data_IF_051881804435
#
_entry.id   IF_051881804435
#
_cell.length_a   1.000
_cell.length_b   1.000
_cell.length_c   1.000
_cell.angle_alpha   90.00
_cell.angle_beta   90.00
_cell.angle_gamma   90.00
#
_symmetry.space_group_name_H-M   'P 1'
#
loop_
_entity.id
_entity.type
_entity.pdbx_description
1 polymer ?
#
# COMPACT_ATOMS: atom_id res chain seq x y z
N UNK A 1 10.55 15.22 -6.85
CA UNK A 1 10.77 13.87 -6.18
C UNK A 1 10.01 13.05 -5.69
N UNK A 2 8.68 13.26 -4.77
CA UNK A 2 7.53 11.90 -5.05
C UNK A 2 7.58 12.07 -6.36
N UNK A 3 6.93 12.54 -6.99
CA UNK A 3 6.37 11.94 -8.68
C UNK A 3 6.94 11.23 -9.40
N UNK A 4 8.14 11.39 -9.31
CA UNK A 4 9.14 9.72 -10.37
C UNK A 4 8.46 8.44 -9.78
N UNK A 5 8.69 8.44 -8.24
CA UNK A 5 8.26 7.14 -7.53
C UNK A 5 7.21 6.65 -7.49
N UNK A 6 5.87 7.41 -7.35
CA UNK A 6 4.45 7.32 -7.67
C UNK A 6 4.00 7.44 -8.97
N UNK A 7 5.12 7.84 -10.39
CA UNK A 7 4.48 6.80 -11.56
C UNK A 7 4.83 6.09 -11.89
N UNK A 8 6.04 5.27 -11.22
CA UNK A 8 6.16 3.71 -11.32
C UNK A 8 5.26 3.30 -10.51
N UNK A 9 4.56 3.08 -9.26
CA UNK A 9 3.72 2.95 -8.58
C UNK A 9 2.37 2.97 -9.16
N UNK A 10 2.49 4.25 -9.95
CA UNK A 10 1.02 3.88 -10.41
C UNK A 10 0.81 3.30 -11.51
N UNK A 11 1.58 3.02 -12.79
CA UNK A 11 1.77 2.30 -14.01
C UNK A 11 1.92 0.91 -13.23
N UNK A 12 2.21 0.14 -12.12
CA UNK A 12 1.88 -1.07 -11.40
C UNK A 12 0.57 -1.08 -10.93
N UNK A 13 0.26 -0.05 -10.29
CA UNK A 13 -1.50 -0.16 -9.64
C UNK A 13 -2.27 -0.38 -11.02
N UNK A 14 -2.13 0.04 -12.20
CA UNK A 14 -3.02 0.22 -13.21
C UNK A 14 -2.81 -1.09 -13.65
N UNK A 15 -1.70 -1.78 -13.93
CA UNK A 15 -1.62 -2.92 -14.62
C UNK A 15 -2.59 -3.96 -14.06
N UNK A 16 -1.68 -3.57 -12.55
CA UNK A 16 -2.91 -4.91 -11.63
C UNK A 16 -4.28 -4.23 -11.53
N UNK A 17 -4.73 -3.12 -11.96
CA UNK A 17 -6.50 -2.87 -12.28
C UNK A 17 -7.16 -3.54 -13.33
N UNK A 18 -6.22 -3.93 -14.37
CA UNK A 18 -6.47 -4.00 -15.57
C UNK A 18 -6.44 -5.49 -15.56
N UNK A 19 -5.78 -6.07 -14.71
CA UNK A 19 -5.37 -7.58 -14.62
C UNK A 19 -7.39 -8.18 -13.51
N UNK A 20 -7.13 -7.03 -12.36
CA UNK A 20 -8.27 -7.36 -11.96
C UNK A 20 -9.70 -6.91 -12.58
N UNK A 21 -9.65 -6.38 -13.72
CA UNK A 21 -11.16 -6.01 -14.43
C UNK A 21 -11.11 -7.21 -15.52
N UNK A 22 -10.24 -7.85 -15.92
CA UNK A 22 -10.13 -8.91 -16.38
C UNK A 22 -10.29 -10.07 -15.64
N UNK A 23 -10.28 -11.07 -14.41
CA UNK A 23 -10.43 -11.50 -13.69
C UNK A 23 -11.59 -11.59 -13.10
N UNK A 24 -11.92 -10.44 -12.71
CA UNK A 24 -13.45 -9.87 -11.77
C UNK A 24 -14.03 -8.40 -11.91
N UNK A 25 -13.15 -8.09 -10.65
CA UNK A 25 -13.57 -6.81 -10.54
C UNK A 25 -12.39 -6.10 -9.64
N UNK A 26 -12.19 -4.77 -10.06
CA UNK A 26 -11.63 -3.81 -9.18
C UNK A 26 -11.40 -3.94 -7.94
N UNK A 27 -10.40 -4.19 -6.92
CA UNK A 27 -10.53 -3.74 -5.52
C UNK A 27 -9.55 -2.63 -5.05
N UNK A 28 -10.56 -1.81 -4.99
CA UNK A 28 -11.23 -0.36 -4.62
C UNK A 28 -10.66 1.05 -5.98
N UNK A 29 -11.70 1.75 -5.63
CA UNK A 29 -11.56 2.84 -7.03
C UNK A 29 -10.58 3.65 -6.28
N UNK A 30 -10.27 4.98 -7.00
CA UNK A 30 -9.13 5.72 -6.79
C UNK A 30 -9.90 7.14 -6.93
N UNK A 31 -9.75 7.50 -5.47
CA UNK A 31 -10.44 8.44 -5.13
C UNK A 31 -10.53 10.02 -6.03
N UNK A 32 -9.37 9.92 -6.43
CA UNK A 32 -9.10 11.33 -7.69
C UNK A 32 -10.20 10.72 -9.02
N UNK A 33 -10.50 9.61 -9.11
CA UNK A 33 -11.82 9.60 -10.32
C UNK A 33 -12.11 8.27 -10.13
N UNK A 34 -13.52 7.87 -9.76
CA UNK A 34 -14.30 7.34 -9.95
C UNK A 34 -16.11 7.90 -10.19
N UNK A 35 -16.62 6.68 -11.20
CA UNK A 35 -17.92 6.88 -11.50
C UNK A 35 -19.01 6.12 -10.70
N UNK A 36 -19.79 5.91 -10.13
CA UNK A 36 -20.70 5.17 -9.25
C UNK A 36 -21.94 5.55 -9.99
N UNK A 37 -23.25 4.19 -10.25
CA UNK A 37 -24.37 4.95 -10.45
C UNK A 37 -24.97 5.12 -8.77
N UNK A 38 -25.92 6.52 -9.44
CA UNK A 38 -26.47 7.31 -8.16
C UNK A 38 -27.32 6.22 -7.10
N UNK A 39 -27.85 4.90 -7.66
CA UNK A 39 -28.54 4.48 -6.79
C UNK A 39 -28.01 2.83 -6.11
N UNK A 40 -26.99 3.07 -6.37
CA UNK A 40 -25.53 1.96 -6.00
C UNK A 40 -24.93 2.76 -4.66
N UNK A 41 -24.82 4.26 -4.56
CA UNK A 41 -23.65 5.18 -3.97
C UNK A 41 -24.48 5.11 -2.67
N UNK A 42 -24.06 3.96 -1.82
CA UNK A 42 -24.21 4.06 -0.12
C UNK A 42 -23.65 4.60 0.64
N UNK A 43 -24.29 5.19 1.86
CA UNK A 43 -23.54 6.08 2.64
C UNK A 43 -21.97 5.36 3.03
N UNK A 44 -21.11 5.92 3.83
CA UNK A 44 -20.53 5.22 4.59
C UNK A 44 -20.45 5.55 6.08
N UNK A 45 -19.50 5.24 6.91
CA UNK A 45 -19.13 6.09 8.06
C UNK A 45 -19.12 6.91 7.93
N UNK A 46 -18.90 8.43 8.84
CA UNK A 46 -18.62 9.79 9.25
C UNK A 46 -17.44 9.74 9.35
N UNK A 47 -16.49 9.10 9.81
CA UNK A 47 -15.30 8.61 10.47
C UNK A 47 -14.22 7.70 9.01
N UNK A 48 -14.85 7.33 7.90
CA UNK A 48 -13.98 6.60 7.22
C UNK A 48 -12.86 7.40 6.52
N UNK A 49 -11.90 6.83 6.43
CA UNK A 49 -11.21 7.35 6.36
C UNK A 49 -10.28 7.10 4.16
N UNK A 50 -10.92 6.32 3.72
CA UNK A 50 -11.07 5.86 2.26
C UNK A 50 -12.62 5.59 2.48
N UNK A 51 -13.09 6.34 1.39
CA UNK A 51 -15.06 6.31 1.10
C UNK A 51 -14.85 6.06 0.05
N UNK A 52 -13.82 6.44 -0.65
CA UNK A 52 -13.80 5.73 -2.40
C UNK A 52 -13.57 3.87 -2.57
N UNK A 53 -12.47 4.14 -1.77
CA UNK A 53 -12.35 2.45 -1.23
C UNK A 53 -13.54 1.70 -0.74
N UNK A 54 -14.00 1.72 0.53
CA UNK A 54 -15.51 1.24 1.06
C UNK A 54 -16.73 1.11 -0.10
N UNK A 55 -16.82 2.29 -0.93
CA UNK A 55 -18.33 2.60 -1.60
C UNK A 55 -17.31 1.59 -2.44
N UNK A 56 -16.67 1.71 -3.45
CA UNK A 56 -16.64 0.66 -4.45
C UNK A 56 -16.07 -0.67 -3.85
N UNK A 57 -16.16 -1.08 -2.61
CA UNK A 57 -16.39 -2.44 -2.67
C UNK A 57 -17.24 -2.85 -1.51
N UNK A 58 -17.98 -2.41 -1.05
CA UNK A 58 -19.25 -2.66 -1.08
C UNK A 58 -20.24 -2.87 -1.92
N UNK A 59 -20.08 -1.80 -3.48
CA UNK A 59 -20.91 -2.52 -4.67
C UNK A 59 -20.76 -3.48 -5.40
N UNK A 60 -18.78 -3.85 -5.16
CA UNK A 60 -18.59 -5.21 -5.78
C UNK A 60 -19.20 -6.33 -4.91
N UNK A 61 -19.18 -6.39 -3.32
CA UNK A 61 -19.43 -7.18 -2.35
C UNK A 61 -21.65 -7.19 -2.80
N UNK A 62 -22.35 -6.15 -2.93
CA UNK A 62 -23.39 -6.62 -3.73
C UNK A 62 -23.58 -6.99 -5.18
N UNK A 63 -22.70 -7.65 -5.61
CA UNK A 63 -22.88 -8.56 -7.04
C UNK A 63 -22.67 -7.34 -7.77
N UNK A 64 -21.93 -6.40 -8.07
CA UNK A 64 -21.82 -5.80 -9.16
C UNK A 64 -20.41 -5.53 -9.30
N UNK A 65 -19.93 -5.12 -10.92
CA UNK A 65 -18.62 -5.35 -11.15
C UNK A 65 -17.53 -3.98 -11.21
N UNK A 66 -16.50 -3.53 -10.37
CA UNK A 66 -16.18 -2.33 -10.78
C UNK A 66 -14.85 -2.49 -11.37
N UNK A 67 -14.96 -1.42 -12.91
CA UNK A 67 -14.30 -1.93 -13.63
C UNK A 67 -13.57 -1.15 -13.80
N UNK A 68 -11.89 -0.94 -14.04
CA UNK A 68 -10.81 0.11 -14.61
C UNK A 68 -10.91 0.60 -15.99
N UNK A 69 -11.13 1.83 -16.12
CA UNK A 69 -11.14 2.70 -17.53
C UNK A 69 -9.93 3.09 -17.50
N UNK A 70 -9.36 2.82 -18.74
CA UNK A 70 -7.48 3.41 -18.98
C UNK A 70 -7.36 4.85 -19.28
N UNK A 71 -8.52 4.97 -19.85
CA UNK A 71 -8.44 6.15 -20.92
C UNK A 71 -9.15 7.18 -19.88
N UNK A 72 -9.64 7.28 -18.91
CA UNK A 72 -9.80 8.12 -17.80
C UNK A 72 -9.05 8.26 -16.41
N UNK A 73 -8.56 9.69 -16.54
CA UNK A 73 -7.81 9.60 -15.91
C UNK A 73 -7.24 11.32 -15.19
N UNK A 74 -7.08 11.33 -13.78
CA UNK A 74 -6.87 12.28 -13.35
C UNK A 74 -5.21 12.55 -13.02
N UNK A 75 -4.97 14.10 -13.57
CA UNK A 75 -3.73 14.89 -13.49
C UNK A 75 -3.61 15.35 -11.96
N UNK A 76 -3.14 14.65 -10.57
CA UNK A 76 -2.31 15.17 -9.65
C UNK A 76 -1.30 16.11 -9.46
N UNK A 77 -0.98 16.98 -8.53
CA UNK A 77 0.78 17.03 -8.44
C UNK A 77 0.87 16.73 -7.51
N UNK A 78 2.18 15.99 -7.23
CA UNK A 78 3.34 15.28 -6.52
C UNK A 78 2.74 16.13 -5.23
N UNK A 79 3.53 15.66 -3.71
CA UNK A 79 3.22 15.82 -2.67
C UNK A 79 4.62 16.77 -2.72
N UNK A 80 4.74 18.36 -1.66
CA UNK A 80 5.70 18.94 -1.92
C UNK A 80 6.91 18.67 -0.69
N UNK A 81 6.76 17.71 -0.09
CA UNK A 81 7.93 17.43 1.00
C UNK A 81 7.67 15.42 0.62
N UNK A 82 8.83 14.91 1.37
CA UNK A 82 8.63 13.69 1.96
C UNK A 82 7.91 13.60 3.35
N UNK A 83 7.71 14.51 3.33
CA UNK A 83 6.85 14.48 5.21
C UNK A 83 5.65 14.44 4.79
N UNK A 84 5.21 15.60 3.96
CA UNK A 84 3.87 15.86 3.72
C UNK A 84 3.50 14.00 2.96
N UNK A 85 4.34 13.84 2.07
CA UNK A 85 3.75 12.00 1.46
C UNK A 85 3.81 11.64 2.56
N UNK A 86 4.47 10.91 3.42
CA UNK A 86 4.57 10.57 4.99
C UNK A 86 3.05 10.69 5.42
N UNK A 87 2.79 12.06 5.55
CA UNK A 87 1.11 12.14 6.54
C UNK A 87 0.26 11.48 5.69
N UNK A 88 0.30 11.61 4.02
CA UNK A 88 -0.96 11.35 3.06
C UNK A 88 -0.75 9.42 3.18
N UNK A 89 0.66 8.99 3.29
CA UNK A 89 0.50 7.17 2.96
C UNK A 89 0.10 7.03 4.47
N UNK A 90 0.71 7.43 5.38
CA UNK A 90 0.33 6.81 6.82
C UNK A 90 -1.66 6.96 6.92
N UNK A 91 -1.81 7.94 6.78
CA UNK A 91 -3.69 8.30 6.84
C UNK A 91 -4.33 7.05 5.78
N UNK A 92 -3.46 7.00 4.50
CA UNK A 92 -3.75 5.74 3.81
C UNK A 92 -3.96 4.59 4.00
N UNK A 93 -2.62 4.44 4.65
CA UNK A 93 -2.39 3.20 5.49
C UNK A 93 -3.37 2.95 6.50
N UNK A 94 -3.40 3.90 7.63
CA UNK A 94 -5.14 4.09 8.70
C UNK A 94 -6.08 3.56 8.30
N UNK A 95 -6.55 4.60 7.02
CA UNK A 95 -7.96 3.97 6.92
C UNK A 95 -7.61 2.48 5.76
N UNK A 96 -6.74 2.12 5.70
CA UNK A 96 -6.22 1.13 4.82
C UNK A 96 -7.14 -0.36 6.42
N UNK A 97 -6.17 -0.05 7.73
CA UNK A 97 -6.53 -0.54 8.47
C UNK A 97 -8.21 -1.18 9.00
N UNK A 98 -8.18 0.36 8.78
CA UNK A 98 -10.02 0.48 9.49
C UNK A 98 -10.80 0.17 8.22
N UNK A 99 -10.67 -0.04 6.87
CA UNK A 99 -11.42 -0.37 6.11
C UNK A 99 -11.27 -2.19 5.56
N UNK A 100 -10.51 -3.07 6.25
CA UNK A 100 -10.12 -4.39 6.56
C UNK A 100 -11.00 -4.55 7.88
N UNK A 101 -11.04 -4.41 8.65
CA UNK A 101 -11.49 -4.63 9.47
C UNK A 101 -13.30 -4.39 9.45
N UNK A 102 -13.50 -3.18 8.94
CA UNK A 102 -15.15 -3.31 8.81
C UNK A 102 -15.92 -3.98 7.22
N UNK A 103 -14.82 -4.37 5.99
CA UNK A 103 -14.84 -5.50 5.30
C UNK A 103 -14.43 -6.64 5.42
N UNK A 104 -14.39 -7.07 6.97
CA UNK A 104 -14.32 -8.48 7.22
C UNK A 104 -14.97 -9.69 6.76
N UNK A 105 -15.84 -9.31 5.88
CA UNK A 105 -17.04 -10.18 5.38
C UNK A 105 -16.41 -10.82 4.11
N UNK A 106 -15.86 -10.18 3.36
CA UNK A 106 -15.38 -10.26 2.18
C UNK A 106 -13.92 -11.44 2.19
N UNK A 107 -13.62 -11.60 3.61
CA UNK A 107 -12.53 -12.84 3.69
C UNK A 107 -13.86 -14.20 3.63
N UNK A 108 -14.70 -14.59 3.38
CA UNK A 108 -15.39 -15.31 2.94
C UNK A 108 -15.08 -15.93 1.33
N UNK A 109 -14.08 -16.77 1.18
CA UNK A 109 -14.07 -16.88 -0.40
C UNK A 109 -15.30 -17.75 -1.08
N UNK A 110 -16.07 -18.36 -0.54
CA UNK A 110 -17.16 -19.30 -0.53
C UNK A 110 -18.42 -18.34 -1.01
N UNK A 111 -18.44 -17.56 -0.17
CA UNK A 111 -19.82 -16.12 -0.68
C UNK A 111 -18.86 -15.28 -1.68
N UNK A 112 -18.27 -14.76 -1.68
CA UNK A 112 -17.59 -13.91 -2.41
C UNK A 112 -16.44 -14.21 -3.76
N UNK A 113 -15.85 -15.50 -3.49
CA UNK A 113 -15.21 -16.09 -4.69
C UNK A 113 -14.13 -15.12 -5.30
N UNK A 114 -13.96 -14.54 -6.47
CA UNK A 114 -12.92 -14.14 -7.40
C UNK A 114 -12.76 -12.56 -6.42
N UNK A 115 -13.99 -11.83 -6.11
CA UNK A 115 -13.31 -10.66 -5.42
C UNK A 115 -13.03 -11.19 -4.06
N UNK A 116 -13.47 -12.07 -3.18
CA UNK A 116 -13.14 -12.31 -1.76
C UNK A 116 -11.06 -12.68 -2.13
N UNK A 117 -10.60 -13.35 -3.26
CA UNK A 117 -9.18 -13.46 -3.67
C UNK A 117 -8.17 -12.51 -3.90
N UNK A 118 -9.18 -11.38 -4.46
CA UNK A 118 -8.65 -10.38 -5.59
C UNK A 118 -8.62 -9.36 -4.27
N UNK A 119 -9.29 -9.37 -3.13
CA UNK A 119 -9.46 -8.18 -2.34
C UNK A 119 -8.27 -8.96 -1.07
N UNK A 120 -8.24 -10.20 -0.93
CA UNK A 120 -7.76 -10.75 0.53
C UNK A 120 -5.64 -10.55 -0.19
N UNK A 121 -5.69 -11.27 -1.26
CA UNK A 121 -4.38 -10.88 -2.21
C UNK A 121 -3.80 -9.43 -2.30
N UNK A 122 -4.22 -8.44 -2.88
CA UNK A 122 -4.14 -7.47 -3.77
C UNK A 122 -4.08 -6.42 -2.64
N UNK A 123 -4.39 -6.64 -1.46
CA UNK A 123 -5.06 -5.33 -0.55
C UNK A 123 -4.62 -5.67 0.82
N UNK A 124 -5.22 -6.24 1.16
CA UNK A 124 -5.72 -7.02 2.88
C UNK A 124 -4.28 -7.60 3.22
N UNK A 125 -3.78 -8.51 2.53
CA UNK A 125 -2.21 -8.85 2.42
C UNK A 125 -1.12 -7.94 2.63
N UNK A 126 -1.26 -7.41 1.89
CA UNK A 126 -0.70 -6.01 1.03
C UNK A 126 -0.15 -5.25 2.59
N UNK A 127 -1.23 -4.62 2.78
CA UNK A 127 -1.52 -3.50 4.01
C UNK A 127 -0.87 -4.67 5.44
N UNK A 128 -1.59 -5.80 5.65
CA UNK A 128 -1.54 -6.17 7.26
C UNK A 128 -0.17 -7.17 7.24
N UNK A 129 -0.46 -8.01 6.15
CA UNK A 129 1.10 -9.04 6.63
C UNK A 129 2.23 -8.16 5.80
N UNK A 130 2.37 -8.09 4.50
CA UNK A 130 3.64 -7.74 4.29
C UNK A 130 4.66 -6.66 4.53
N UNK A 131 4.46 -5.65 5.32
CA UNK A 131 4.71 -4.73 5.91
C UNK A 131 5.81 -5.36 7.36
N UNK A 132 5.16 -6.27 7.71
CA UNK A 132 5.72 -6.95 9.02
C UNK A 132 6.40 -7.98 9.11
N UNK A 133 6.31 -8.71 7.92
CA UNK A 133 7.08 -9.86 7.08
C UNK A 133 8.29 -9.28 7.22
N UNK A 134 8.86 -7.80 6.43
CA UNK A 134 10.12 -7.53 6.28
C UNK A 134 10.80 -7.40 7.60
N UNK A 135 10.52 -7.12 8.32
CA UNK A 135 11.39 -6.72 9.83
C UNK A 135 11.81 -8.88 10.69
N UNK A 136 10.29 -9.29 10.12
CA UNK A 136 10.79 -10.33 10.74
C UNK A 136 11.42 -11.61 10.05
N UNK A 137 11.69 -11.35 8.50
CA UNK A 137 12.44 -12.30 7.49
C UNK A 137 14.03 -11.39 7.94
N UNK A 138 14.23 -10.46 8.27
CA UNK A 138 15.11 -9.75 8.67
C UNK A 138 15.88 -10.71 10.07
N UNK A 139 15.28 -10.27 11.35
CA UNK A 139 15.47 -11.10 12.07
C UNK A 139 15.44 -12.71 12.06
N UNK A 140 14.75 -13.34 11.48
CA UNK A 140 15.24 -14.33 11.39
C UNK A 140 16.33 -15.30 10.59
N UNK A 141 16.66 -14.53 9.58
CA UNK A 141 18.03 -14.62 9.01
C UNK A 141 18.89 -14.40 9.78
N UNK A 142 19.18 -13.53 10.43
CA UNK A 142 19.93 -13.11 11.41
C UNK A 142 20.60 -14.04 12.99
N UNK A 143 19.30 -14.38 13.09
CA UNK A 143 18.96 -15.46 13.86
C UNK A 143 19.61 -16.91 13.73
N UNK A 144 19.20 -17.40 12.09
CA UNK A 144 19.84 -18.68 11.16
C UNK A 144 21.18 -18.36 11.44
N UNK A 145 21.67 -17.34 10.59
CA UNK A 145 23.63 -16.79 10.44
C UNK A 145 24.24 -17.19 11.71
N UNK A 146 23.34 -16.80 12.93
CA UNK A 146 24.02 -16.87 14.35
C UNK A 146 24.36 -18.02 15.05
N UNK A 147 23.46 -18.93 14.51
CA UNK A 147 23.06 -20.46 14.94
C UNK A 147 23.95 -21.29 14.35
N UNK A 148 24.96 -21.12 13.92
CA UNK A 148 26.39 -21.98 13.22
C UNK A 148 26.32 -23.07 12.40
N UNK A 149 25.22 -24.07 12.82
CA UNK A 149 25.04 -25.37 13.01
C UNK A 149 24.91 -26.46 11.65
N UNK A 150 24.40 -25.51 10.88
CA UNK A 150 24.13 -26.07 9.37
C UNK A 150 25.61 -25.74 7.97
N UNK A 151 26.24 -26.54 7.31
CA UNK A 151 27.51 -26.13 6.81
C UNK A 151 27.08 -25.21 5.49
N UNK A 152 25.77 -26.13 4.89
CA UNK A 152 25.87 -25.43 3.23
C UNK A 152 24.61 -24.20 3.04
N UNK A 153 23.59 -24.20 4.28
CA UNK A 153 22.45 -23.55 3.93
C UNK A 153 22.92 -22.28 5.20
N UNK A 154 24.26 -22.04 5.71
CA UNK A 154 23.99 -21.18 6.55
C UNK A 154 24.70 -20.26 5.46
N UNK A 155 25.76 -20.85 4.20
CA UNK A 155 26.19 -20.00 3.23
C UNK A 155 25.08 -19.15 2.95
N UNK A 156 24.05 -19.30 2.15
CA UNK A 156 22.55 -19.00 1.81
C UNK A 156 22.53 -17.85 2.99
N UNK A 157 22.03 -18.30 4.01
CA UNK A 157 21.56 -17.09 4.80
C UNK A 157 22.68 -16.13 4.69
N UNK A 158 23.91 -15.99 4.95
CA UNK A 158 25.05 -15.02 4.86
C UNK A 158 24.51 -14.36 3.43
N UNK A 159 24.77 -14.71 2.18
CA UNK A 159 24.54 -14.57 1.57
C UNK A 159 23.31 -13.55 1.01
N UNK A 160 22.16 -14.01 1.70
CA UNK A 160 20.78 -13.09 1.67
C UNK A 160 21.40 -12.02 2.83
N UNK A 161 21.59 -12.51 3.98
CA UNK A 161 22.01 -11.12 4.79
C UNK A 161 22.53 -10.32 4.51
N UNK A 162 23.24 -10.42 3.67
CA UNK A 162 24.42 -9.33 3.20
C UNK A 162 23.27 -8.57 2.00
N UNK A 163 22.93 -9.09 1.31
CA UNK A 163 21.96 -8.66 0.42
C UNK A 163 20.78 -7.38 1.08
N UNK A 164 20.34 -8.23 2.33
CA UNK A 164 19.08 -7.52 3.10
C UNK A 164 19.97 -6.06 3.63
N UNK A 165 21.38 -6.39 4.39
CA UNK A 165 21.75 -5.40 5.00
C UNK A 165 22.14 -4.37 3.62
N UNK A 166 22.44 -4.59 2.57
CA UNK A 166 23.01 -3.63 1.51
C UNK A 166 21.83 -3.17 0.81
N UNK A 167 20.92 -3.98 1.05
CA UNK A 167 19.09 -3.00 0.09
C UNK A 167 18.78 -1.91 1.37
N UNK A 168 19.23 -2.31 2.67
CA UNK A 168 18.21 -1.06 3.85
C UNK A 168 19.37 -0.01 3.90
N UNK A 169 20.76 -0.62 3.50
CA UNK A 169 21.82 0.75 3.45
C UNK A 169 21.23 1.43 2.32
N UNK A 170 21.41 0.97 1.25
CA UNK A 170 20.56 1.96 0.00
C UNK A 170 19.24 2.16 0.08
N UNK A 171 18.55 2.31 0.93
CA UNK A 171 17.29 3.00 1.72
C UNK A 171 17.32 3.73 2.14
N UNK A 172 18.26 3.96 3.63
CA UNK A 172 18.97 4.45 4.06
C UNK A 172 19.46 5.89 3.50
N UNK A 173 20.38 5.57 2.63
CA UNK A 173 21.16 6.34 1.77
C UNK A 173 20.44 7.19 0.65
N UNK A 174 19.15 6.44 -0.19
CA UNK A 174 17.80 6.65 -0.65
C UNK A 174 16.95 7.74 -0.15
N UNK A 175 16.84 7.34 1.14
CA UNK A 175 15.89 8.47 1.92
C UNK A 175 16.79 10.17 2.05
N UNK A 176 18.10 9.77 2.56
CA UNK A 176 18.98 11.08 2.87
C UNK A 176 19.14 11.70 1.39
N UNK A 177 19.92 11.36 0.32
CA UNK A 177 19.75 12.19 -0.65
C UNK A 177 18.22 12.67 -0.76
N UNK A 178 17.01 11.81 -1.39
CA UNK A 178 16.17 12.70 -1.85
C UNK A 178 15.91 13.94 -0.52
N UNK A 179 15.91 13.76 0.69
CA UNK A 179 16.19 14.68 1.01
C UNK A 179 16.93 16.23 1.22
N UNK A 180 17.93 15.78 -0.04
CA UNK A 180 18.96 16.68 -0.42
C UNK A 180 18.16 17.63 -1.71
N UNK A 181 17.22 16.53 -2.62
CA UNK A 181 16.71 16.59 -3.18
C UNK A 181 17.63 16.29 -4.52
N UNK A 182 18.36 15.42 -4.48
CA UNK A 182 19.40 14.61 -5.83
C UNK A 182 18.45 13.04 -5.74
N UNK A 183 18.24 12.95 -6.66
CA UNK A 183 17.39 12.09 -7.31
C UNK A 183 18.54 10.85 -8.09
N UNK A 184 18.82 9.85 -7.45
CA UNK A 184 19.22 8.51 -8.12
C UNK A 184 18.49 7.15 -8.42
N UNK A 185 18.19 6.96 -9.36
CA UNK A 185 17.05 6.19 -9.69
C UNK A 185 17.12 4.93 -9.40
N UNK A 186 18.68 4.18 -9.28
CA UNK A 186 18.45 2.84 -8.66
C UNK A 186 18.56 3.25 -7.15
N UNK A 187 18.47 4.01 -6.54
CA UNK A 187 18.42 4.44 -4.88
C UNK A 187 16.85 4.39 -4.27
N UNK A 188 16.08 4.89 -5.66
CA UNK A 188 14.75 5.42 -5.29
C UNK A 188 13.73 3.63 -4.79
N UNK A 189 14.15 2.71 -5.69
CA UNK A 189 13.91 1.76 -5.20
C UNK A 189 13.66 1.34 -4.17
N UNK A 190 14.58 0.89 -3.68
CA UNK A 190 14.98 0.17 -1.86
C UNK A 190 14.31 1.51 -0.96
N UNK A 191 14.81 2.55 -1.46
CA UNK A 191 14.13 3.78 -0.80
C UNK A 191 12.44 4.09 -0.45
N UNK A 192 12.12 3.87 -1.69
CA UNK A 192 9.94 4.16 -1.71
C UNK A 192 9.91 2.82 -1.33
N UNK A 193 10.40 1.91 -1.46
CA UNK A 193 9.90 0.73 -0.82
C UNK A 193 10.03 0.41 0.63
N UNK A 194 10.85 0.65 1.28
CA UNK A 194 10.92 0.57 2.72
C UNK A 194 9.79 1.61 3.67
N UNK A 195 10.10 3.06 2.70
CA UNK A 195 9.21 4.25 2.92
C UNK A 195 7.61 3.62 3.15
N UNK A 196 7.09 3.11 2.06
CA UNK A 196 6.11 2.80 1.77
C UNK A 196 5.68 1.61 2.81
N UNK A 197 6.47 0.67 3.12
CA UNK A 197 6.19 -0.23 4.24
C UNK A 197 6.31 -0.10 5.68
N UNK A 198 7.50 0.96 6.05
CA UNK A 198 7.39 1.96 7.09
C UNK A 198 6.21 2.66 7.48
N UNK A 199 5.03 3.43 6.35
CA UNK A 199 4.37 4.76 6.45
C UNK A 199 2.72 3.51 6.62
N UNK A 200 3.27 2.01 6.17
CA UNK A 200 1.81 0.79 6.64
C UNK A 200 2.18 0.41 8.33
N UNK A 201 3.17 0.20 8.74
CA UNK A 201 3.42 -0.26 9.61
C UNK A 201 3.13 1.37 10.81
N UNK A 202 3.24 2.74 10.70
CA UNK A 202 2.94 3.51 10.92
C UNK A 202 1.50 3.76 11.17
N UNK A 203 0.77 3.64 9.85
CA UNK A 203 -1.02 3.91 9.73
C UNK A 203 -1.38 2.73 10.68
N UNK A 204 -0.98 1.00 10.90
CA UNK A 204 -1.26 0.28 11.96
C UNK A 204 -1.38 0.90 13.74
N UNK A 205 -0.62 1.43 13.54
CA UNK A 205 0.08 2.09 15.06
C UNK A 205 -1.24 3.15 15.53
N UNK A 206 -1.63 4.13 14.14
CA UNK A 206 -2.26 4.97 14.39
C UNK A 206 -3.99 4.38 14.36
N UNK A 207 -4.18 3.37 14.09
CA UNK A 207 -5.24 2.62 13.68
C UNK A 207 -5.71 2.14 15.19
N UNK A 208 -4.60 1.45 15.69
CA UNK A 208 -5.12 1.05 17.05
C UNK A 208 -5.12 2.04 17.86
N UNK A 209 -4.18 3.21 18.24
CA UNK A 209 -4.84 4.29 19.11
C UNK A 209 -5.83 4.92 18.92
N UNK A 210 -6.66 4.35 18.07
CA UNK A 210 -8.48 4.97 17.64
C UNK A 210 -8.22 6.75 17.27
N UNK A 211 -7.11 7.02 16.65
CA UNK A 211 -7.36 8.58 15.86
C UNK A 211 -7.26 8.02 14.67
N UNK A 212 -8.66 7.99 14.34
CA UNK A 212 -9.13 8.07 13.17
C UNK A 212 -9.97 9.37 12.91
N UNK A 213 -9.62 10.47 13.11
CA UNK A 213 -10.59 11.45 12.46
C UNK A 213 -10.78 11.72 11.06
N UNK A 214 -11.98 12.25 10.56
CA UNK A 214 -12.23 11.78 8.86
C UNK A 214 -12.54 13.28 8.48
N UNK A 215 -11.52 13.96 9.56
CA UNK A 215 -11.12 15.75 9.09
C UNK A 215 -9.76 15.43 8.12
N UNK A 216 -9.91 15.94 6.92
CA UNK A 216 -8.81 16.36 5.93
C UNK A 216 -7.69 17.47 6.34
N UNK A 217 -6.62 17.29 7.40
CA UNK A 217 -5.50 18.22 6.82
C UNK A 217 -4.57 18.68 5.62
N UNK A 218 -4.93 19.18 4.62
CA UNK A 218 -4.64 19.94 3.67
C UNK A 218 -3.20 19.81 4.08
N UNK A 219 -2.68 18.93 2.60
CA UNK A 219 -1.15 18.72 2.61
C UNK A 219 -0.96 19.66 1.32
N UNK A 220 0.08 20.37 1.86
CA UNK A 220 0.66 21.13 0.35
C UNK A 220 0.99 19.88 -0.83
N UNK A 221 0.42 20.78 -1.52
CA UNK A 221 1.03 20.27 -2.76
C UNK A 221 2.18 21.32 -3.43
N UNK A 222 3.07 20.37 -4.45
CA UNK A 222 4.22 21.79 -5.19
C UNK A 222 3.10 22.56 -6.52
N UNK A 223 4.00 23.59 -6.18
CA UNK A 223 3.59 24.57 -7.25
C UNK A 223 3.63 24.29 -8.71
#
# INVERSE_FOLDING_TARGET
AAGAGEGLYWKYESFLKKLDTKLYSVVGAAGELFAVRTNLHGTVEKDTLLDDFMISLRVAAGGYRVIYEPEAYAIERPSFSIQDEMKRKVRIATGGFQSIARLGFLWNIFKYGWLSFQYVSHRAMRWAVAPFCLPLIFALNLALVLMEDMSQLVTLYKVLLVAQVAFYVLAIVGYWLENQKIRIKLLFVPFYFSFMNYCAIKGYNRYRQGVSSGIWEKVKRAQ
#
